data_IF_229281709009
#
_entry.id   IF_229281709009
#
_cell.length_a   1.000
_cell.length_b   1.000
_cell.length_c   1.000
_cell.angle_alpha   90.00
_cell.angle_beta   90.00
_cell.angle_gamma   90.00
#
_symmetry.space_group_name_H-M   'P 1'
#
loop_
_entity.id
_entity.type
_entity.pdbx_description
1 polymer ?
#
# COMPACT_ATOMS: atom_id res chain seq x y z
N UNK A 1 -5.42 21.95 13.31
CA UNK A 1 -5.12 22.81 14.34
C UNK A 1 -6.13 22.76 15.59
N UNK A 2 -6.14 22.56 16.74
CA UNK A 2 -6.64 22.37 17.62
C UNK A 2 -8.03 23.42 17.79
N UNK A 3 -8.26 24.56 17.17
CA UNK A 3 -9.71 25.51 17.25
C UNK A 3 -9.67 26.06 18.64
N UNK A 4 -11.03 27.30 18.58
CA UNK A 4 -10.97 27.90 19.65
C UNK A 4 -11.59 26.76 21.15
N UNK A 5 -11.97 27.52 22.11
CA UNK A 5 -12.70 26.57 23.12
C UNK A 5 -14.23 26.77 22.91
N UNK A 6 -14.55 25.53 23.19
CA UNK A 6 -16.23 26.11 22.96
C UNK A 6 -17.36 26.54 24.39
N UNK A 7 -16.59 27.15 25.18
CA UNK A 7 -17.09 27.52 26.53
C UNK A 7 -16.46 28.96 26.66
N UNK A 8 -16.52 29.68 28.27
CA UNK A 8 -15.52 30.46 28.76
C UNK A 8 -15.58 31.74 27.42
N UNK A 9 -16.89 32.33 26.92
CA UNK A 9 -17.05 33.33 26.22
C UNK A 9 -16.50 33.51 24.71
N UNK A 10 -16.09 32.41 24.43
CA UNK A 10 -15.83 31.99 22.76
C UNK A 10 -16.96 32.28 21.94
N UNK A 11 -16.72 33.64 21.30
CA UNK A 11 -17.91 33.69 20.02
C UNK A 11 -17.48 33.78 18.66
N UNK A 12 -18.59 32.40 18.23
CA UNK A 12 -17.78 32.45 16.67
C UNK A 12 -16.24 32.25 16.25
N UNK A 13 -15.63 31.63 17.47
CA UNK A 13 -14.06 31.07 17.17
C UNK A 13 -13.76 29.91 16.64
N UNK A 14 -14.51 29.32 17.17
CA UNK A 14 -14.35 27.57 17.52
C UNK A 14 -13.79 26.69 16.35
N UNK A 15 -13.71 27.07 15.13
CA UNK A 15 -13.20 26.34 13.74
C UNK A 15 -12.14 27.30 13.10
N UNK A 16 -11.80 28.79 13.81
CA UNK A 16 -11.30 29.81 12.96
C UNK A 16 -9.13 29.44 13.13
N UNK A 17 -8.49 30.00 12.27
CA UNK A 17 -7.30 29.61 12.53
C UNK A 17 -6.62 30.21 13.69
N UNK A 18 -6.82 31.46 13.63
CA UNK A 18 -6.29 32.22 14.55
C UNK A 18 -5.60 33.37 14.46
N UNK A 19 -4.11 33.23 14.66
CA UNK A 19 -3.59 34.52 14.27
C UNK A 19 -2.33 33.75 12.82
N UNK A 20 -2.46 34.27 12.13
CA UNK A 20 -1.84 34.62 10.41
C UNK A 20 0.08 34.61 10.81
N UNK A 21 0.18 35.42 11.48
CA UNK A 21 1.56 36.14 11.50
C UNK A 21 1.62 36.97 12.36
N UNK A 22 2.88 37.45 13.51
CA UNK A 22 3.10 37.95 13.90
C UNK A 22 2.93 39.57 13.50
N UNK A 23 2.70 40.46 15.03
CA UNK A 23 2.35 42.01 14.36
C UNK A 23 3.19 42.60 13.40
N UNK A 24 2.75 43.27 12.30
CA UNK A 24 2.75 43.44 11.08
C UNK A 24 3.87 42.73 9.94
N UNK A 25 3.92 41.54 10.33
CA UNK A 25 5.04 40.94 9.21
C UNK A 25 4.32 40.49 8.21
N UNK A 26 4.97 39.96 7.37
CA UNK A 26 4.42 38.82 5.95
C UNK A 26 4.42 37.90 6.32
N UNK A 27 3.10 36.88 5.90
CA UNK A 27 2.89 35.67 6.32
C UNK A 27 3.77 35.09 5.25
N UNK A 28 4.24 34.29 5.80
CA UNK A 28 4.82 33.29 5.18
C UNK A 28 4.96 32.44 3.90
N UNK A 29 5.47 32.07 3.03
CA UNK A 29 5.14 31.35 1.94
C UNK A 29 4.72 29.62 2.45
N UNK A 30 3.83 29.34 1.79
CA UNK A 30 3.36 27.45 2.93
C UNK A 30 2.98 27.77 3.97
N UNK A 31 2.89 28.72 4.41
CA UNK A 31 2.05 28.75 5.87
C UNK A 31 0.55 27.94 5.31
N UNK A 32 0.22 27.08 6.73
CA UNK A 32 -0.90 26.24 6.60
C UNK A 32 -2.70 27.51 6.52
N UNK A 33 -2.85 27.50 5.48
CA UNK A 33 -4.47 27.99 5.22
C UNK A 33 -5.37 27.02 4.75
N UNK A 34 -6.18 27.44 4.87
CA UNK A 34 -7.91 26.93 4.11
C UNK A 34 -8.14 26.75 2.61
N UNK A 35 -7.58 25.67 2.14
CA UNK A 35 -7.92 25.09 1.22
C UNK A 35 -8.62 24.04 0.87
N UNK A 36 -8.37 23.37 -1.06
CA UNK A 36 -8.53 21.96 -1.48
C UNK A 36 -7.47 21.12 -0.75
N UNK A 37 -8.55 20.23 -0.15
CA UNK A 37 -8.03 19.13 0.45
C UNK A 37 -8.05 17.76 -0.56
N UNK A 38 -6.94 16.99 -0.49
CA UNK A 38 -7.55 15.56 -1.36
C UNK A 38 -6.85 15.76 -3.10
N UNK A 39 -7.29 15.63 -3.88
CA UNK A 39 -7.23 15.08 -5.36
C UNK A 39 -6.02 15.60 -5.63
N UNK A 40 -4.36 14.81 -5.01
CA UNK A 40 -3.28 15.08 -5.07
C UNK A 40 -2.68 13.47 -5.31
N UNK A 41 -1.67 13.33 -6.15
CA UNK A 41 -0.82 12.27 -5.80
C UNK A 41 -0.22 12.27 -4.40
N UNK A 42 0.12 10.70 -4.27
CA UNK A 42 0.37 10.21 -3.28
C UNK A 42 0.75 9.30 -2.95
N UNK A 43 2.21 9.42 -2.48
CA UNK A 43 3.00 7.64 -2.84
C UNK A 43 3.40 7.44 -1.74
N UNK A 44 2.66 5.93 -1.03
CA UNK A 44 3.04 5.76 -0.18
C UNK A 44 4.12 4.20 -0.33
N UNK A 45 5.14 4.28 0.46
CA UNK A 45 6.59 3.94 0.16
C UNK A 45 6.39 2.51 1.20
N UNK A 46 7.53 1.50 0.85
CA UNK A 46 8.04 0.68 1.57
C UNK A 46 6.56 -0.56 1.93
N UNK A 47 5.53 -0.45 0.69
CA UNK A 47 4.76 -1.69 1.28
C UNK A 47 5.25 -3.31 0.67
N UNK A 48 4.69 -4.44 1.33
CA UNK A 48 5.03 -5.10 1.39
C UNK A 48 4.00 -6.42 0.40
N UNK A 49 4.61 -7.20 -0.59
CA UNK A 49 3.59 -7.83 -1.66
C UNK A 49 3.81 -8.47 -0.84
N UNK A 50 2.51 -9.77 -0.19
CA UNK A 50 2.17 -10.84 0.17
C UNK A 50 1.92 -12.27 -0.18
N UNK A 51 0.77 -11.56 -1.55
CA UNK A 51 0.41 -12.44 -2.44
C UNK A 51 0.27 -11.81 -3.93
N UNK A 52 0.21 -12.63 -5.27
CA UNK A 52 0.68 -12.51 -6.41
C UNK A 52 -0.29 -13.89 -6.80
N UNK A 53 -1.20 -13.04 -7.61
CA UNK A 53 -2.05 -14.49 -9.19
C UNK A 53 -1.53 -13.61 -10.04
N UNK A 54 -0.65 -15.14 -10.54
CA UNK A 54 -0.62 -14.35 -12.14
C UNK A 54 -1.84 -14.93 -12.98
N UNK A 55 -2.62 -15.54 -12.48
CA UNK A 55 -4.02 -16.07 -13.76
C UNK A 55 -4.61 -14.69 -13.87
N UNK A 56 -4.86 -13.88 -12.69
CA UNK A 56 -5.91 -12.72 -12.50
C UNK A 56 -5.27 -11.94 -12.24
N UNK A 57 -3.93 -11.81 -12.51
CA UNK A 57 -3.22 -10.11 -12.64
C UNK A 57 -3.12 -9.61 -11.20
N UNK A 58 -3.95 -10.06 -10.51
CA UNK A 58 -3.89 -9.43 -8.56
C UNK A 58 -2.48 -9.59 -7.84
N UNK A 59 -2.08 -8.04 -7.04
CA UNK A 59 -0.97 -7.97 -5.98
C UNK A 59 -2.14 -7.79 -5.03
N UNK A 60 -1.24 -8.27 -4.18
CA UNK A 60 -1.74 -8.33 -2.96
C UNK A 60 -1.08 -7.55 -1.72
N UNK A 61 -1.19 -6.00 -1.55
CA UNK A 61 -0.32 -5.29 -0.77
C UNK A 61 -0.59 -5.17 0.67
N UNK A 62 0.58 -5.27 1.54
CA UNK A 62 0.10 -4.89 3.24
C UNK A 62 -0.31 -3.50 3.12
N UNK A 63 -1.19 -3.25 3.64
CA UNK A 63 -1.76 -1.54 4.72
C UNK A 63 -2.84 -1.29 3.49
N UNK A 64 -3.05 0.33 3.71
CA UNK A 64 -3.86 1.14 2.56
C UNK A 64 -3.15 1.65 1.01
N UNK A 65 -3.75 1.63 0.28
CA UNK A 65 -3.55 2.16 -0.76
C UNK A 65 -4.04 4.08 -0.96
N UNK A 66 -3.53 4.75 -1.61
CA UNK A 66 -4.09 6.10 -1.68
C UNK A 66 -5.42 6.29 -2.54
N UNK A 67 -6.27 6.69 -2.13
CA UNK A 67 -7.35 6.76 -3.38
C UNK A 67 -8.43 6.19 -2.98
N UNK A 68 -9.67 6.22 -3.33
CA UNK A 68 -10.85 5.32 -3.51
C UNK A 68 -10.74 4.49 -4.20
N UNK A 69 -11.59 2.70 -3.52
CA UNK A 69 -11.58 2.33 -4.41
C UNK A 69 -11.90 2.08 -5.65
N UNK A 70 -11.53 1.31 -7.12
CA UNK A 70 -11.13 1.04 -7.95
C UNK A 70 -10.65 2.10 -9.01
N UNK A 71 -9.84 2.86 -8.40
CA UNK A 71 -8.96 3.75 -8.61
C UNK A 71 -7.78 3.51 -9.64
N UNK A 72 -7.16 3.72 -10.67
CA UNK A 72 -6.02 3.64 -11.23
C UNK A 72 -4.47 4.07 -9.98
N UNK A 73 -3.80 3.07 -9.63
CA UNK A 73 -2.53 3.46 -9.42
C UNK A 73 -1.32 3.06 -10.04
N UNK A 74 -0.29 3.46 -9.14
CA UNK A 74 0.94 3.82 -10.13
C UNK A 74 1.80 2.50 -9.36
N UNK A 75 2.12 1.97 -9.66
CA UNK A 75 2.84 0.47 -8.55
C UNK A 75 4.59 1.04 -9.78
N UNK A 76 5.68 0.85 -8.71
CA UNK A 76 6.99 0.76 -8.72
C UNK A 76 7.76 0.59 -7.79
N UNK A 77 9.15 -0.15 -8.36
CA UNK A 77 10.18 -0.21 -6.89
C UNK A 77 10.45 0.65 -6.04
N UNK A 78 10.54 0.28 -5.35
CA UNK A 78 10.64 1.27 -3.71
C UNK A 78 12.27 1.81 -3.62
N UNK A 79 11.96 3.16 -3.68
CA UNK A 79 13.38 3.73 -3.63
C UNK A 79 13.97 3.57 -2.38
N UNK A 80 13.64 2.68 -1.47
CA UNK A 80 14.32 2.42 -0.31
C UNK A 80 15.37 1.87 -0.20
N UNK A 81 16.22 2.96 0.46
CA UNK A 81 18.10 2.35 0.75
C UNK A 81 18.18 0.20 0.77
N UNK A 82 17.54 0.25 2.02
CA UNK A 82 17.82 -1.02 2.41
C UNK A 82 17.11 -2.13 1.57
N UNK A 83 15.91 -1.51 0.46
CA UNK A 83 15.14 -2.35 -0.71
C UNK A 83 16.40 -2.62 -1.85
N UNK A 84 16.70 -1.14 -2.05
CA UNK A 84 17.62 -1.16 -3.09
C UNK A 84 18.76 -1.83 -3.61
N UNK A 85 19.35 -2.05 -2.18
CA UNK A 85 20.60 -2.99 -1.99
C UNK A 85 20.19 -4.88 -2.00
N UNK A 86 18.82 -5.26 -1.88
CA UNK A 86 18.35 -6.66 -1.85
C UNK A 86 18.32 -6.47 -3.19
N UNK A 87 17.35 -5.39 -4.05
CA UNK A 87 17.46 -5.81 -5.55
C UNK A 87 18.40 -5.89 -6.46
N UNK A 88 20.01 -5.40 -5.63
CA UNK A 88 21.00 -5.60 -6.28
C UNK A 88 21.58 -7.38 -6.18
N UNK A 89 21.31 -7.95 -4.90
CA UNK A 89 21.95 -8.86 -4.83
C UNK A 89 20.95 -10.22 -5.40
N UNK A 90 19.52 -9.73 -5.51
CA UNK A 90 18.87 -10.91 -6.55
C UNK A 90 17.66 -9.51 -7.67
N UNK A 91 18.23 -9.32 -8.22
CA UNK A 91 17.40 -8.49 -9.37
C UNK A 91 16.39 -9.25 -10.24
N UNK A 92 15.02 -8.12 -10.13
CA UNK A 92 13.54 -8.43 -10.72
C UNK A 92 14.32 -8.84 -12.06
N UNK A 93 13.60 -10.20 -12.90
CA UNK A 93 13.29 -9.97 -14.41
C UNK A 93 13.49 -9.09 -14.84
N UNK A 94 14.69 -8.72 -15.94
CA UNK A 94 15.15 -7.70 -17.16
C UNK A 94 14.36 -8.45 -18.48
N UNK A 95 13.65 -7.03 -19.37
CA UNK A 95 12.89 -6.01 -18.81
C UNK A 95 11.95 -6.19 -18.34
N UNK A 96 11.06 -7.17 -18.55
CA UNK A 96 9.82 -7.75 -17.44
C UNK A 96 10.14 -9.15 -17.13
N UNK A 97 9.01 -9.77 -16.24
CA UNK A 97 8.73 -11.18 -16.34
C UNK A 97 8.05 -11.75 -17.65
N UNK A 98 8.89 -12.81 -17.87
CA UNK A 98 7.82 -13.54 -19.62
C UNK A 98 7.24 -14.96 -18.70
N UNK A 99 6.19 -15.10 -19.11
CA UNK A 99 5.49 -16.59 -19.25
C UNK A 99 6.32 -17.50 -19.70
N UNK A 100 7.59 -18.47 -19.33
CA UNK A 100 8.18 -19.48 -19.44
C UNK A 100 7.04 -20.38 -20.00
N UNK A 101 7.18 -21.06 -21.58
CA UNK A 101 5.83 -21.84 -21.92
C UNK A 101 4.85 -21.83 -22.34
N UNK A 102 4.67 -20.10 -22.89
CA UNK A 102 3.42 -19.73 -24.24
C UNK A 102 4.20 -20.41 -25.27
N UNK A 103 4.05 -21.72 -25.34
CA UNK A 103 3.81 -22.44 -26.79
C UNK A 103 3.28 -21.61 -27.63
N UNK A 104 3.18 -21.48 -28.84
CA UNK A 104 2.37 -20.13 -29.78
C UNK A 104 0.59 -20.59 -30.14
N UNK A 105 0.59 -21.81 -29.79
CA UNK A 105 -0.88 -22.37 -29.62
C UNK A 105 -1.25 -21.94 -27.93
N UNK A 106 -2.19 -21.48 -27.97
CA UNK A 106 -2.39 -21.08 -26.48
C UNK A 106 -3.28 -21.70 -25.69
N UNK A 107 -2.82 -22.92 -25.85
CA UNK A 107 -3.75 -23.89 -24.56
C UNK A 107 -2.33 -25.19 -24.08
N UNK A 108 -1.71 -24.68 -22.92
CA UNK A 108 -1.44 -25.07 -21.99
C UNK A 108 -3.02 -25.30 -21.21
N UNK A 109 -3.03 -26.83 -20.81
CA UNK A 109 -3.75 -27.31 -19.91
C UNK A 109 -3.51 -26.39 -18.66
N UNK A 110 -4.31 -25.26 -18.13
CA UNK A 110 -4.71 -25.28 -16.48
C UNK A 110 -4.90 -26.49 -15.97
N UNK A 111 -4.02 -26.67 -14.74
CA UNK A 111 -4.81 -28.05 -14.29
C UNK A 111 -5.25 -28.21 -13.55
N UNK A 112 -6.38 -27.24 -13.29
CA UNK A 112 -7.48 -27.40 -12.66
C UNK A 112 -8.03 -25.75 -13.24
N UNK A 113 -8.96 -25.60 -13.94
CA UNK A 113 -9.47 -24.73 -15.15
C UNK A 113 -10.46 -23.91 -13.61
N UNK A 114 -11.16 -25.13 -12.82
CA UNK A 114 -11.79 -24.56 -11.71
C UNK A 114 -11.39 -23.99 -10.84
N UNK A 115 -9.89 -23.49 -10.36
CA UNK A 115 -9.64 -23.43 -9.10
C UNK A 115 -8.17 -22.25 -10.00
N UNK A 116 -9.21 -20.71 -9.63
CA UNK A 116 -8.36 -19.77 -9.90
C UNK A 116 -6.50 -19.20 -8.79
N UNK A 117 -6.80 -19.85 -7.52
CA UNK A 117 -5.81 -19.43 -6.90
C UNK A 117 -4.77 -20.65 -6.71
N UNK A 118 -4.87 -21.78 -7.30
CA UNK A 118 -3.82 -23.12 -7.33
C UNK A 118 -2.36 -22.37 -7.33
N UNK A 119 -1.96 -21.55 -8.71
CA UNK A 119 -0.89 -20.72 -9.74
C UNK A 119 -0.30 -19.46 -8.63
N UNK A 120 -1.02 -19.75 -7.00
CA UNK A 120 -0.78 -17.79 -6.44
C UNK A 120 0.94 -18.38 -5.82
N UNK A 121 1.27 -17.59 -5.64
CA UNK A 121 2.70 -17.24 -5.33
C UNK A 121 2.53 -16.36 -3.52
N UNK A 122 3.06 -17.29 -2.82
CA UNK A 122 2.55 -16.61 -1.09
C UNK A 122 4.33 -16.04 -0.86
N UNK A 123 3.82 -15.27 -0.08
CA UNK A 123 5.39 -14.98 0.38
C UNK A 123 5.01 -15.33 2.18
N UNK A 124 6.89 -15.85 2.44
CA UNK A 124 6.96 -16.82 3.84
C UNK A 124 6.37 -16.56 4.70
N UNK A 125 6.10 -15.07 5.02
CA UNK A 125 5.37 -14.30 5.99
C UNK A 125 3.92 -14.68 6.55
N UNK A 126 3.08 -15.32 5.47
CA UNK A 126 1.61 -15.46 5.19
C UNK A 126 1.48 -16.43 5.25
N UNK A 127 0.80 -17.17 6.85
CA UNK A 127 0.40 -18.41 6.65
C UNK A 127 -1.23 -18.78 5.63
N UNK A 128 -0.56 -19.32 4.70
CA UNK A 128 -1.67 -20.24 3.88
C UNK A 128 -2.85 -20.68 4.19
N UNK A 129 -4.20 -20.32 3.94
CA UNK A 129 -5.31 -20.55 4.14
C UNK A 129 -5.75 -22.45 4.01
N UNK A 130 -4.77 -22.84 3.37
CA UNK A 130 -4.63 -24.38 2.81
C UNK A 130 -4.19 -25.18 3.64
N UNK A 131 -3.12 -24.86 4.67
CA UNK A 131 -2.37 -25.30 5.36
C UNK A 131 -2.67 -25.91 6.83
N UNK A 132 -2.67 -26.92 7.71
CA UNK A 132 -2.85 -27.04 8.42
C UNK A 132 -2.93 -25.81 9.47
N UNK A 133 -3.71 -25.56 10.66
CA UNK A 133 -3.76 -24.31 11.38
C UNK A 133 -2.72 -24.43 12.25
N UNK A 134 -1.91 -23.22 12.73
CA UNK A 134 -1.05 -23.02 13.32
C UNK A 134 -0.90 -23.53 15.16
N UNK A 135 -0.17 -24.41 15.04
CA UNK A 135 0.08 -24.80 16.62
C UNK A 135 1.49 -24.71 17.68
N UNK A 136 1.29 -23.78 18.69
CA UNK A 136 2.07 -23.58 19.45
C UNK A 136 2.79 -24.71 20.33
N UNK A 137 4.02 -24.79 20.33
CA UNK A 137 4.24 -26.12 21.17
C UNK A 137 3.98 -26.49 22.59
N UNK A 138 3.09 -25.31 23.74
CA UNK A 138 2.81 -25.08 24.84
C UNK A 138 1.50 -25.76 24.82
N UNK A 139 0.42 -26.01 23.97
CA UNK A 139 -0.74 -26.80 24.25
C UNK A 139 -0.40 -28.19 23.51
N UNK A 140 0.92 -28.88 23.06
CA UNK A 140 1.01 -30.34 23.19
C UNK A 140 1.61 -31.01 24.47
N UNK A 141 1.37 -30.13 25.32
CA UNK A 141 2.44 -31.28 27.25
C UNK A 141 0.81 -30.73 27.82
N UNK A 142 -0.59 -30.80 27.27
CA UNK A 142 -1.57 -31.10 28.04
C UNK A 142 -2.40 -32.11 27.99
#
# INVERSE_FOLDING_TARGET
>A
MRGGPAGHGSTKFHRRMGSAAGAGRKIVRGKRMPGVMGNRYRHLRGLLIVRMNPKLGLLYVVGPTPGPVHSYCLVHDSWLVNRRRALLLDPPPVPTWFPTGQDEDGLSPDPDLWDDFDQDIYHEMLHRSDVESISYAEDSQK
#
